data_IF_381747040599
#
_entry.id   IF_381747040599
#
_cell.length_a   1.000
_cell.length_b   1.000
_cell.length_c   1.000
_cell.angle_alpha   90.00
_cell.angle_beta   90.00
_cell.angle_gamma   90.00
#
_symmetry.space_group_name_H-M   'P 1'
#
loop_
_entity.id
_entity.type
_entity.pdbx_description
1 polymer ?
#
# COMPACT_ATOMS: atom_id res chain seq x y z
N UNK A 1 67.76 64.09 -24.37
CA UNK A 1 66.63 63.08 -24.68
C UNK A 1 66.32 61.86 -24.49
N UNK A 2 66.11 60.87 -23.45
CA UNK A 2 65.95 59.54 -23.54
C UNK A 2 64.42 59.17 -24.20
N UNK A 3 64.28 57.90 -24.57
CA UNK A 3 62.82 57.39 -25.06
C UNK A 3 62.05 57.10 -24.26
N UNK A 4 60.82 57.19 -24.03
CA UNK A 4 59.69 56.60 -23.14
C UNK A 4 59.82 55.05 -23.52
N UNK A 5 60.16 54.50 -22.33
CA UNK A 5 59.67 53.01 -22.43
C UNK A 5 58.46 53.16 -21.71
N UNK A 6 57.09 52.44 -22.96
CA UNK A 6 55.12 52.15 -22.82
C UNK A 6 55.49 51.15 -21.66
N UNK A 7 55.00 51.15 -20.38
CA UNK A 7 55.09 49.71 -19.89
C UNK A 7 54.02 49.07 -20.66
N UNK A 8 54.12 48.04 -20.87
CA UNK A 8 53.38 46.44 -21.43
C UNK A 8 52.17 46.35 -20.71
N UNK A 9 51.04 46.40 -20.06
CA UNK A 9 49.96 46.12 -19.25
C UNK A 9 49.62 44.68 -19.45
N UNK A 10 50.08 43.53 -19.10
CA UNK A 10 49.71 42.42 -18.93
C UNK A 10 48.45 42.12 -18.24
N UNK A 11 47.45 42.63 -18.58
CA UNK A 11 46.35 41.98 -17.40
C UNK A 11 46.70 40.59 -17.00
N UNK A 12 47.32 39.98 -16.11
CA UNK A 12 46.68 39.01 -15.59
C UNK A 12 45.57 38.19 -15.00
N UNK A 13 44.69 37.40 -16.43
CA UNK A 13 43.96 37.00 -15.75
C UNK A 13 43.85 35.93 -14.47
N UNK A 14 43.72 36.14 -13.30
CA UNK A 14 43.02 35.13 -12.47
C UNK A 14 42.02 34.03 -13.03
N UNK A 15 42.59 32.61 -13.06
CA UNK A 15 40.81 31.87 -13.27
C UNK A 15 40.32 32.45 -11.82
N UNK A 16 38.83 32.24 -12.03
CA UNK A 16 38.32 31.77 -11.17
C UNK A 16 38.66 31.09 -9.84
N UNK A 17 38.80 30.69 -9.05
CA UNK A 17 38.75 29.70 -8.01
C UNK A 17 37.62 28.94 -8.58
N UNK A 18 38.12 27.69 -8.91
CA UNK A 18 37.32 26.30 -8.88
C UNK A 18 36.89 25.78 -7.52
N UNK A 19 35.79 26.12 -7.51
CA UNK A 19 35.18 25.83 -6.08
C UNK A 19 34.50 24.41 -6.14
N UNK A 20 35.32 23.31 -5.44
CA UNK A 20 35.06 21.88 -5.52
C UNK A 20 33.89 21.25 -4.58
N UNK A 21 33.05 22.06 -4.27
CA UNK A 21 32.20 21.86 -3.51
C UNK A 21 30.68 22.05 -3.55
N UNK A 22 30.29 21.33 -4.82
CA UNK A 22 29.30 21.03 -5.27
C UNK A 22 28.62 19.68 -6.38
N UNK A 23 29.44 18.83 -5.38
CA UNK A 23 28.88 17.77 -6.07
C UNK A 23 27.72 17.33 -5.04
N UNK A 24 26.73 17.39 -6.00
CA UNK A 24 25.36 16.67 -5.68
C UNK A 24 25.48 15.20 -5.63
N UNK A 25 25.40 14.92 -4.90
CA UNK A 25 25.26 12.88 -4.54
C UNK A 25 24.29 13.03 -5.82
N UNK A 26 24.43 12.08 -6.54
CA UNK A 26 23.49 11.42 -8.06
C UNK A 26 22.76 10.72 -7.10
N UNK A 27 21.24 10.62 -7.46
CA UNK A 27 20.47 10.03 -6.42
C UNK A 27 20.71 7.97 -7.29
N UNK A 28 21.41 7.35 -6.23
CA UNK A 28 20.61 5.81 -6.19
C UNK A 28 19.76 5.36 -6.40
N UNK A 29 19.12 5.34 -7.74
CA UNK A 29 17.77 4.77 -7.84
C UNK A 29 17.61 3.20 -7.76
N UNK A 30 18.59 2.32 -7.69
CA UNK A 30 18.70 1.35 -7.30
C UNK A 30 19.02 1.01 -5.78
N UNK A 31 19.48 1.80 -5.42
CA UNK A 31 19.13 1.55 -3.48
C UNK A 31 17.66 1.62 -3.45
N UNK A 32 17.33 2.78 -4.12
CA UNK A 32 15.74 3.30 -3.78
C UNK A 32 15.19 2.47 -3.78
N UNK A 33 15.27 1.90 -4.95
CA UNK A 33 14.27 0.50 -5.24
C UNK A 33 14.67 -0.90 -4.64
N UNK A 34 15.51 -0.83 -4.20
CA UNK A 34 15.62 -1.92 -3.67
C UNK A 34 15.14 -1.70 -1.64
N UNK A 35 15.26 -0.38 -1.29
CA UNK A 35 14.37 -0.26 -0.10
C UNK A 35 12.84 -0.58 -0.25
N UNK A 36 12.85 0.00 -1.51
CA UNK A 36 10.62 -0.07 -1.76
C UNK A 36 10.66 -1.26 -1.63
N UNK A 37 11.24 -2.31 -2.54
CA UNK A 37 11.01 -3.80 -2.30
C UNK A 37 11.12 -4.76 -1.12
N UNK A 38 12.19 -4.07 -0.63
CA UNK A 38 12.37 -4.65 1.38
C UNK A 38 10.99 -4.47 1.86
N UNK A 39 10.63 -3.00 2.25
CA UNK A 39 9.41 -2.35 3.29
C UNK A 39 8.18 -2.92 2.50
N UNK A 40 7.82 -3.53 1.06
CA UNK A 40 6.70 -3.84 0.31
C UNK A 40 6.62 -5.42 1.07
N UNK A 41 7.86 -6.12 1.16
CA UNK A 41 7.87 -7.43 1.30
C UNK A 41 7.29 -7.65 3.00
N UNK A 42 7.93 -7.00 3.41
CA UNK A 42 8.05 -6.11 4.81
C UNK A 42 6.14 -6.19 5.21
N UNK A 43 5.87 -5.08 4.76
CA UNK A 43 4.55 -4.56 4.89
C UNK A 43 3.52 -5.89 4.53
N UNK A 44 3.84 -6.51 3.50
CA UNK A 44 2.91 -7.85 2.83
C UNK A 44 2.95 -8.70 3.86
N UNK A 45 4.02 -9.17 4.53
CA UNK A 45 4.35 -9.99 6.08
C UNK A 45 3.21 -9.39 6.72
N UNK A 46 3.39 -8.56 7.31
CA UNK A 46 2.51 -7.75 8.40
C UNK A 46 0.78 -8.02 8.63
N UNK A 47 0.58 -7.46 6.88
CA UNK A 47 -0.44 -7.75 6.35
C UNK A 47 -1.19 -8.84 6.54
N UNK A 48 -0.78 -10.01 6.09
CA UNK A 48 -1.48 -11.30 6.69
C UNK A 48 -1.59 -11.81 7.96
N UNK A 49 -0.61 -11.63 8.63
CA UNK A 49 -1.08 -11.39 10.21
C UNK A 49 -1.94 -10.19 10.85
N UNK A 50 -2.01 -9.55 10.88
CA UNK A 50 -3.19 -8.27 10.63
C UNK A 50 -4.47 -9.44 10.39
N UNK A 51 -4.33 -9.61 9.51
CA UNK A 51 -5.57 -10.36 8.85
C UNK A 51 -6.37 -11.49 9.52
N UNK A 52 -5.02 -12.17 10.34
CA UNK A 52 -5.32 -13.50 11.01
C UNK A 52 -6.06 -13.28 12.46
N UNK A 53 -5.09 -11.81 12.88
CA UNK A 53 -5.81 -10.91 14.48
C UNK A 53 -6.96 -10.52 14.27
N UNK A 54 -7.41 -9.93 13.06
CA UNK A 54 -8.59 -9.58 12.19
C UNK A 54 -10.04 -10.73 12.51
N UNK A 55 -9.45 -11.60 11.90
CA UNK A 55 -10.03 -12.55 11.93
C UNK A 55 -10.64 -13.31 13.28
N UNK A 56 -10.03 -13.41 14.01
CA UNK A 56 -10.12 -14.43 15.42
C UNK A 56 -10.74 -12.76 16.27
N UNK A 57 -10.55 -11.80 15.71
CA UNK A 57 -11.65 -10.79 16.56
C UNK A 57 -13.10 -10.40 15.94
N UNK A 58 -12.79 -11.00 15.03
CA UNK A 58 -14.37 -10.76 14.05
C UNK A 58 -15.36 -11.63 14.34
N UNK A 59 -14.47 -12.70 14.61
CA UNK A 59 -15.16 -14.29 14.56
C UNK A 59 -16.52 -14.27 15.60
N UNK A 60 -16.81 -13.54 16.57
CA UNK A 60 -18.11 -13.83 17.50
C UNK A 60 -19.01 -12.55 16.73
N UNK A 61 -18.84 -11.79 16.22
CA UNK A 61 -19.92 -10.76 15.19
C UNK A 61 -20.35 -11.88 14.11
N UNK A 62 -19.35 -12.03 13.26
CA UNK A 62 -19.56 -13.06 12.29
C UNK A 62 -20.79 -14.22 12.71
N UNK A 63 -19.62 -14.86 13.70
CA UNK A 63 -20.79 -16.25 14.01
C UNK A 63 -22.07 -15.78 14.45
N UNK A 64 -22.22 -14.15 15.25
CA UNK A 64 -23.61 -13.48 15.41
C UNK A 64 -24.29 -13.21 14.29
N UNK A 65 -23.69 -12.47 13.41
CA UNK A 65 -24.44 -12.49 12.15
C UNK A 65 -24.84 -13.50 11.05
N UNK A 66 -24.49 -14.34 11.35
CA UNK A 66 -25.06 -16.05 10.74
C UNK A 66 -26.13 -16.60 11.21
N UNK A 67 -26.10 -16.83 13.34
CA UNK A 67 -27.06 -17.30 13.76
C UNK A 67 -28.33 -16.05 13.57
N UNK A 68 -28.45 -15.16 13.16
CA UNK A 68 -29.31 -13.78 13.08
C UNK A 68 -29.89 -14.70 11.44
N UNK A 69 -29.07 -14.69 10.70
CA UNK A 69 -29.12 -14.69 9.21
C UNK A 69 -29.84 -15.79 8.88
N UNK A 70 -29.40 -17.12 9.56
CA UNK A 70 -30.54 -18.27 9.83
C UNK A 70 -31.60 -18.57 10.10
N UNK A 71 -32.21 -17.59 11.08
CA UNK A 71 -33.43 -17.72 12.04
C UNK A 71 -34.25 -16.45 11.29
N UNK A 72 -33.66 -15.79 10.41
CA UNK A 72 -34.50 -14.86 9.76
C UNK A 72 -34.87 -15.72 8.61
N UNK A 73 -34.16 -16.54 8.07
CA UNK A 73 -34.34 -17.82 6.60
C UNK A 73 -35.08 -18.82 7.21
N UNK A 74 -35.47 -19.32 8.48
CA UNK A 74 -36.35 -19.85 8.73
C UNK A 74 -37.56 -18.93 9.03
N UNK A 75 -37.93 -17.94 9.26
CA UNK A 75 -39.03 -17.07 9.49
C UNK A 75 -39.47 -16.86 8.21
N UNK A 76 -38.61 -16.63 6.92
CA UNK A 76 -39.32 -15.69 5.68
C UNK A 76 -40.00 -17.21 5.07
N UNK A 77 -39.75 -18.57 5.42
CA UNK A 77 -40.24 -19.84 4.88
C UNK A 77 -42.17 -19.88 5.95
N UNK A 78 -43.07 -20.52 4.79
CA UNK A 78 -44.35 -20.90 5.50
C UNK A 78 -44.19 -22.05 6.75
N UNK A 79 -44.65 -22.23 7.56
CA UNK A 79 -44.69 -23.69 8.08
C UNK A 79 -44.23 -24.93 7.83
N UNK A 80 -43.51 -25.57 7.87
CA UNK A 80 -43.46 -27.06 7.05
C UNK A 80 -42.45 -26.90 5.81
N UNK A 81 -42.34 -25.80 5.68
CA UNK A 81 -41.40 -25.66 4.52
C UNK A 81 -39.49 -25.19 4.78
N UNK A 82 -38.76 -25.74 4.68
CA UNK A 82 -37.16 -26.15 4.45
C UNK A 82 -37.06 -25.05 3.97
N UNK A 83 -35.66 -23.82 4.85
CA UNK A 83 -35.40 -22.79 4.40
C UNK A 83 -33.67 -22.95 3.64
N UNK A 84 -33.64 -23.27 2.36
CA UNK A 84 -32.02 -23.30 1.97
C UNK A 84 -31.68 -22.27 1.44
N UNK A 85 -30.45 -21.67 1.64
CA UNK A 85 -29.61 -20.68 1.13
C UNK A 85 -29.03 -21.29 -0.27
N UNK A 86 -29.28 -20.49 -1.08
CA UNK A 86 -28.57 -20.70 -2.63
C UNK A 86 -27.41 -19.71 -3.04
N UNK A 87 -27.59 -18.80 -2.39
CA UNK A 87 -26.39 -17.60 -2.54
C UNK A 87 -26.62 -16.46 -1.37
N UNK A 88 -25.49 -15.68 -1.06
CA UNK A 88 -25.68 -14.66 0.01
C UNK A 88 -26.69 -14.06 0.21
N UNK A 89 -27.53 -13.74 -0.32
CA UNK A 89 -28.96 -12.87 -0.34
C UNK A 89 -30.26 -14.05 -0.44
N UNK A 90 -30.07 -15.00 -1.19
CA UNK A 90 -31.27 -15.88 -1.50
C UNK A 90 -31.84 -17.01 -0.89
N UNK A 91 -32.89 -16.83 -0.25
CA UNK A 91 -33.69 -18.00 0.02
C UNK A 91 -34.38 -19.18 -0.75
N UNK A 92 -34.53 -20.16 -0.86
CA UNK A 92 -35.14 -21.12 -1.51
C UNK A 92 -35.78 -21.53 -0.87
N UNK A 93 -37.18 -21.62 -0.47
CA UNK A 93 -38.30 -22.49 0.57
C UNK A 93 -38.36 -23.96 -0.14
N UNK A 94 -38.09 -25.06 0.27
CA UNK A 94 -38.08 -26.35 -0.48
C UNK A 94 -39.52 -26.80 0.15
N UNK A 95 -40.33 -27.46 -0.29
CA UNK A 95 -41.51 -28.08 0.84
C UNK A 95 -41.80 -29.27 -0.10
N UNK A 96 -41.60 -30.33 0.70
CA UNK A 96 -41.70 -32.12 0.28
C UNK A 96 -43.31 -32.15 -0.04
N UNK A 97 -43.32 -32.61 -1.50
CA UNK A 97 -44.54 -32.51 -1.86
C UNK A 97 -45.62 -33.75 -1.80
N UNK A 98 -46.24 -33.95 -1.13
CA UNK A 98 -47.31 -35.22 -0.24
C UNK A 98 -47.25 -35.90 -1.18
#
# INVERSE_FOLDING_TARGET
MPPFARPSCRAFFYPPPENPMRSTPSPNYTTAAGLVLVLLAFLWAQHDDTRAAEAEANAPVVAAAQAHRDLTAQRACEPGATAVWIDRSTVECLRERP
#
